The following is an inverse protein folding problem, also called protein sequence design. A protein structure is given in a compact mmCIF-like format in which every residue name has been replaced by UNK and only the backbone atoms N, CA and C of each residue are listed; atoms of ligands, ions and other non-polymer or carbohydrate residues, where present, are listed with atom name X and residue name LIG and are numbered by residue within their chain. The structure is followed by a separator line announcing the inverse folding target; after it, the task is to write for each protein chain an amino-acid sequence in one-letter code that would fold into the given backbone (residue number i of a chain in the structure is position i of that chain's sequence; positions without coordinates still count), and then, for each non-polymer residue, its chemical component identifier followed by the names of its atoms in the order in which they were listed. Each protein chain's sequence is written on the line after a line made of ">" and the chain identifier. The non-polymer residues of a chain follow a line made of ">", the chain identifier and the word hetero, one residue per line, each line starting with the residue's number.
data_IF_669897765457
#
_entry.id   IF_669897765457
#
_cell.length_a   1.000
_cell.length_b   1.000
_cell.length_c   1.000
_cell.angle_alpha   90.00
_cell.angle_beta   90.00
_cell.angle_gamma   90.00
#
_symmetry.space_group_name_H-M   'P 1'
#
loop_
_entity.id
_entity.type
_entity.pdbx_description
1 polymer ?
#
# COMPACT_ATOMS: atom_id res chain seq x y z
N UNK A 1 5.30 -7.45 -17.40
CA UNK A 1 4.51 -8.80 -16.48
C UNK A 1 3.14 -8.31 -16.89
N UNK A 2 2.42 -9.43 -17.41
CA UNK A 2 0.60 -9.25 -16.72
C UNK A 2 -0.20 -10.08 -16.44
N UNK A 3 -1.23 -10.14 -15.72
CA UNK A 3 -2.60 -10.78 -15.45
C UNK A 3 -3.10 -11.35 -16.64
N UNK A 4 -3.15 -12.46 -16.60
CA UNK A 4 -3.88 -13.14 -17.81
C UNK A 4 -5.03 -13.69 -17.74
N UNK A 5 -5.29 -14.17 -16.17
CA UNK A 5 -6.47 -14.72 -16.09
C UNK A 5 -6.51 -14.32 -14.50
N UNK A 6 -7.99 -14.84 -14.14
CA UNK A 6 -8.46 -14.53 -12.82
C UNK A 6 -9.39 -15.28 -12.44
N UNK A 7 -9.18 -16.44 -11.60
CA UNK A 7 -10.42 -17.06 -10.80
C UNK A 7 -10.80 -16.86 -9.65
N UNK A 8 -11.80 -16.07 -9.05
CA UNK A 8 -12.58 -16.02 -7.85
C UNK A 8 -13.73 -16.63 -7.40
N UNK A 9 -13.94 -17.94 -6.23
CA UNK A 9 -14.63 -18.57 -5.62
C UNK A 9 -14.68 -17.81 -4.27
N UNK A 10 -15.88 -17.46 -3.64
CA UNK A 10 -16.15 -17.49 -2.39
C UNK A 10 -15.40 -16.13 -1.70
N UNK A 11 -15.18 -15.19 -2.86
CA UNK A 11 -14.31 -13.78 -1.87
C UNK A 11 -14.90 -12.45 -2.18
N UNK A 12 -15.49 -12.08 -0.98
CA UNK A 12 -16.29 -10.83 -0.47
C UNK A 12 -18.12 -11.72 -0.78
N UNK A 13 -18.03 -10.39 -1.86
CA UNK A 13 -19.80 -10.46 -2.46
C UNK A 13 -19.63 -11.82 -3.49
N UNK A 14 -18.69 -12.09 -4.45
CA UNK A 14 -18.67 -12.61 -5.29
C UNK A 14 -18.45 -14.43 -5.06
N UNK A 15 -19.55 -15.20 -5.47
CA UNK A 15 -19.56 -16.47 -5.42
C UNK A 15 -18.53 -17.00 -6.37
N UNK A 16 -18.81 -17.01 -7.48
CA UNK A 16 -18.21 -17.98 -9.19
C UNK A 16 -17.65 -16.81 -9.70
N UNK A 17 -16.35 -16.59 -10.11
CA UNK A 17 -16.03 -15.79 -11.71
C UNK A 17 -15.02 -16.13 -12.21
N UNK A 18 -14.49 -16.05 -13.28
CA UNK A 18 -13.37 -16.13 -13.86
C UNK A 18 -13.43 -14.73 -15.15
N UNK A 19 -11.97 -14.47 -15.60
CA UNK A 19 -11.53 -13.37 -16.44
C UNK A 19 -10.68 -13.88 -16.98
N UNK A 20 -10.57 -13.21 -18.36
CA UNK A 20 -9.28 -13.26 -19.18
C UNK A 20 -9.32 -12.15 -19.34
N UNK A 21 -8.11 -11.34 -19.31
CA UNK A 21 -7.78 -10.16 -19.24
C UNK A 21 -7.15 -9.50 -20.84
N UNK A 22 -7.04 -8.65 -20.96
CA UNK A 22 -6.32 -7.99 -22.19
C UNK A 22 -4.97 -7.59 -21.31
N UNK A 23 -4.22 -7.30 -22.34
CA UNK A 23 -2.56 -7.01 -21.80
C UNK A 23 -2.22 -5.59 -21.29
N UNK A 24 -3.65 -4.69 -21.91
CA UNK A 24 -3.34 -3.62 -21.73
C UNK A 24 -4.10 -3.03 -20.64
N UNK A 25 -5.44 -2.42 -20.90
CA UNK A 25 -6.33 -2.27 -20.11
C UNK A 25 -7.85 -2.96 -20.29
N UNK A 26 -8.49 -2.92 -19.02
CA UNK A 26 -9.26 -3.61 -18.53
C UNK A 26 -10.33 -3.37 -17.53
N UNK A 27 -11.47 -2.74 -18.20
CA UNK A 27 -12.59 -1.83 -17.52
C UNK A 27 -13.64 -2.86 -16.44
N UNK A 28 -13.74 -3.15 -15.27
CA UNK A 28 -15.18 -3.28 -15.07
C UNK A 28 -16.32 -2.66 -14.50
N UNK A 29 -17.17 -2.34 -15.05
CA UNK A 29 -18.39 -1.72 -15.64
C UNK A 29 -19.36 -2.46 -14.94
N UNK A 30 -20.63 -1.59 -14.06
CA UNK A 30 -22.11 -1.84 -13.61
C UNK A 30 -22.57 -0.91 -12.65
N UNK A 31 -23.46 -1.52 -11.96
CA UNK A 31 -24.13 -1.00 -10.74
C UNK A 31 -22.99 -0.74 -9.51
N UNK A 32 -23.59 0.09 -8.31
CA UNK A 32 -23.11 0.35 -7.32
C UNK A 32 -22.79 -1.02 -6.60
N UNK A 33 -22.03 -1.54 -5.62
CA UNK A 33 -22.63 -2.87 -5.09
C UNK A 33 -22.22 -4.28 -5.78
N UNK A 34 -22.20 -4.20 -7.29
CA UNK A 34 -21.62 -5.51 -7.84
C UNK A 34 -20.76 -6.29 -7.65
N UNK A 35 -19.85 -5.63 -6.86
CA UNK A 35 -18.37 -6.15 -6.96
C UNK A 35 -16.99 -5.31 -7.29
N UNK A 36 -17.14 -5.10 -8.20
CA UNK A 36 -16.21 -4.23 -9.38
C UNK A 36 -14.88 -3.75 -8.06
N UNK A 37 -15.07 -2.76 -6.88
CA UNK A 37 -13.88 -2.82 -6.24
C UNK A 37 -13.74 -4.06 -5.69
N UNK A 38 -14.39 -5.42 -5.57
CA UNK A 38 -14.16 -6.70 -4.74
C UNK A 38 -12.86 -7.42 -5.94
N UNK A 39 -13.51 -7.11 -7.31
CA UNK A 39 -12.57 -7.68 -8.15
C UNK A 39 -11.04 -7.15 -8.00
N UNK A 40 -11.03 -5.72 -8.16
CA UNK A 40 -9.86 -5.35 -7.88
C UNK A 40 -8.87 -5.18 -6.72
N UNK A 41 -9.86 -5.50 -5.42
CA UNK A 41 -8.79 -5.91 -4.29
C UNK A 41 -9.07 -7.51 -4.12
N UNK A 42 -9.07 -8.08 -4.93
CA UNK A 42 -9.01 -9.75 -5.09
C UNK A 42 -7.26 -9.84 -5.69
N UNK A 43 -7.38 -8.63 -7.19
CA UNK A 43 -6.08 -8.53 -7.37
C UNK A 43 -4.33 -8.10 -7.30
N UNK A 44 -5.41 -6.97 -6.42
CA UNK A 44 -4.37 -6.13 -5.08
C UNK A 44 -3.96 -7.59 -3.74
N UNK A 45 -4.86 -8.44 -3.50
CA UNK A 45 -4.81 -9.46 -2.54
C UNK A 45 -3.60 -10.63 -3.11
N UNK A 46 -3.98 -10.78 -4.66
CA UNK A 46 -3.04 -11.55 -4.79
C UNK A 46 -1.46 -11.02 -5.00
N UNK A 47 -1.22 -9.54 -5.05
CA UNK A 47 0.16 -9.03 -4.78
C UNK A 47 0.73 -8.97 -3.74
N UNK A 48 -0.51 -8.37 -2.73
CA UNK A 48 0.52 -8.04 -1.08
C UNK A 48 -0.29 -9.19 -0.13
N UNK A 49 -0.65 -10.29 -0.58
CA UNK A 49 -1.07 -11.08 0.37
C UNK A 49 -2.54 -11.18 1.43
N UNK A 50 -2.99 -9.46 1.61
CA UNK A 50 -3.97 -9.00 2.17
C UNK A 50 -4.98 -8.28 1.00
N UNK A 51 -6.29 -7.99 1.84
CA UNK A 51 -7.21 -7.28 1.27
C UNK A 51 -6.80 -5.28 1.37
N UNK A 52 -6.74 -5.11 0.12
CA UNK A 52 -6.49 -3.32 0.42
C UNK A 52 -7.93 -2.73 1.35
N UNK A 53 -8.50 -3.15 1.34
CA UNK A 53 -9.89 -2.60 1.81
C UNK A 53 -10.04 -3.09 3.34
N UNK A 54 -9.69 -4.36 3.64
CA UNK A 54 -10.59 -5.46 4.79
C UNK A 54 -9.20 -5.96 5.40
N UNK A 55 -8.66 -5.21 6.76
CA UNK A 55 -7.43 -6.04 6.94
C UNK A 55 -8.02 -7.12 7.83
N UNK A 56 -8.87 -7.70 8.48
CA UNK A 56 -9.27 -8.59 8.71
C UNK A 56 -9.63 -10.15 7.96
N UNK A 57 -8.38 -10.53 7.20
CA UNK A 57 -8.39 -11.75 6.34
C UNK A 57 -9.59 -12.43 6.20
N UNK A 58 -10.73 -12.82 7.39
CA UNK A 58 -11.70 -14.02 7.45
C UNK A 58 -12.92 -13.05 6.85
N UNK A 59 -12.87 -11.34 7.18
CA UNK A 59 -14.19 -10.91 6.58
C UNK A 59 -13.60 -10.98 4.56
N UNK A 60 -12.75 -11.46 4.61
CA UNK A 60 -12.69 -11.56 2.80
C UNK A 60 -13.20 -12.87 2.57
N UNK A 61 -13.88 -13.68 3.33
CA UNK A 61 -15.07 -14.97 2.86
C UNK A 61 -16.37 -14.86 2.53
N UNK A 62 -16.59 -14.66 1.58
CA UNK A 62 -18.29 -14.47 1.05
C UNK A 62 -19.34 -14.73 2.28
N UNK A 63 -20.18 -14.53 3.00
CA UNK A 63 -21.48 -14.56 3.80
C UNK A 63 -21.75 -15.90 3.52
N UNK A 64 -21.67 -16.60 4.75
CA UNK A 64 -21.83 -18.01 4.33
C UNK A 64 -21.27 -19.32 3.98
N UNK A 65 -20.39 -18.39 3.95
CA UNK A 65 -19.21 -19.58 3.31
C UNK A 65 -18.02 -19.57 4.49
N UNK A 66 -17.46 -20.94 3.94
CA UNK A 66 -16.28 -21.68 4.79
C UNK A 66 -15.09 -21.30 4.41
N UNK A 67 -14.92 -20.74 3.23
CA UNK A 67 -13.00 -20.66 2.57
C UNK A 67 -13.55 -19.65 1.17
N UNK A 68 -12.13 -19.03 0.77
CA UNK A 68 -12.36 -17.80 -0.53
C UNK A 68 -11.10 -19.18 -1.26
N UNK A 69 -11.28 -18.92 -2.27
CA UNK A 69 -9.93 -18.95 -3.52
C UNK A 69 -9.96 -17.80 -4.35
N UNK A 70 -8.47 -17.27 -4.45
CA UNK A 70 -8.17 -16.29 -5.66
C UNK A 70 -6.85 -17.08 -6.52
N UNK A 71 -7.24 -17.67 -7.55
CA UNK A 71 -6.70 -18.32 -8.68
C UNK A 71 -6.22 -17.61 -10.03
N UNK A 72 -5.07 -17.64 -10.30
CA UNK A 72 -4.87 -16.31 -11.27
C UNK A 72 -3.23 -16.79 -11.84
N UNK A 73 -3.57 -16.74 -13.21
CA UNK A 73 -2.34 -17.08 -14.00
C UNK A 73 -1.33 -15.83 -14.65
N UNK A 74 -0.31 -15.45 -14.52
CA UNK A 74 0.40 -14.20 -14.95
C UNK A 74 1.00 -14.52 -16.17
N UNK A 75 1.73 -13.94 -16.21
CA UNK A 75 2.81 -14.11 -17.61
C UNK A 75 4.02 -13.06 -17.64
N UNK A 76 5.07 -13.71 -17.25
CA UNK A 76 6.36 -12.58 -16.58
C UNK A 76 7.62 -13.18 -17.53
N UNK A 77 8.00 -13.07 -18.01
CA UNK A 77 9.25 -12.95 -18.74
C UNK A 77 8.82 -13.99 -20.23
N UNK A 78 7.68 -14.01 -20.54
CA UNK A 78 7.63 -14.80 -21.39
C UNK A 78 6.85 -16.17 -20.79
N UNK A 79 6.82 -16.33 -19.76
CA UNK A 79 7.01 -17.89 -18.41
C UNK A 79 5.50 -17.43 -17.89
N UNK A 80 4.60 -19.14 -18.19
CA UNK A 80 3.47 -18.90 -17.03
C UNK A 80 3.93 -18.71 -15.31
N UNK A 81 3.04 -18.66 -15.28
CA UNK A 81 3.05 -18.14 -13.30
C UNK A 81 1.48 -18.35 -12.69
N UNK A 82 1.55 -19.35 -11.97
CA UNK A 82 0.32 -19.77 -11.26
C UNK A 82 0.42 -19.30 -9.96
N UNK A 83 -0.37 -18.33 -9.56
CA UNK A 83 -0.58 -17.94 -8.04
C UNK A 83 -1.88 -18.28 -7.47
N UNK A 84 -2.12 -19.26 -6.61
CA UNK A 84 -3.47 -19.43 -5.87
C UNK A 84 -2.97 -18.70 -4.20
N UNK A 85 -4.00 -18.21 -3.97
CA UNK A 85 -4.37 -17.55 -2.68
C UNK A 85 -5.74 -18.32 -1.90
N UNK A 86 -5.38 -18.78 -0.71
CA UNK A 86 -6.86 -19.35 -0.36
C UNK A 86 -7.01 -19.62 0.98
N UNK A 87 -7.89 -18.88 2.03
CA UNK A 87 -7.87 -19.05 3.09
C UNK A 87 -9.34 -19.77 3.91
N UNK A 88 -9.05 -20.60 4.63
CA UNK A 88 -10.52 -21.65 5.11
C UNK A 88 -10.52 -21.14 6.52
N UNK A 89 -11.48 -20.57 7.17
CA UNK A 89 -11.97 -20.91 8.52
C UNK A 89 -11.10 -20.97 9.70
N UNK A 90 -10.89 -20.67 10.07
CA UNK A 90 -9.84 -21.75 11.87
C UNK A 90 -7.90 -22.27 10.95
N UNK A 91 -7.70 -21.81 9.73
CA UNK A 91 -6.65 -22.40 9.11
C UNK A 91 -5.87 -20.79 8.95
N UNK A 92 -4.61 -20.97 8.37
CA UNK A 92 -3.46 -20.59 8.34
C UNK A 92 -3.89 -20.23 6.58
N UNK A 93 -3.38 -18.73 6.41
CA UNK A 93 -3.58 -18.78 5.00
C UNK A 93 -2.79 -18.83 4.24
N UNK A 94 -2.75 -19.13 2.53
CA UNK A 94 -2.03 -20.06 1.82
C UNK A 94 -1.83 -19.45 0.68
N UNK A 95 -0.47 -19.37 0.23
CA UNK A 95 -0.24 -19.11 -1.14
C UNK A 95 0.87 -19.55 -1.44
N UNK A 96 0.56 -20.03 -3.09
CA UNK A 96 1.05 -20.79 -3.59
C UNK A 96 1.77 -20.44 -5.01
N UNK A 97 2.94 -20.73 -5.27
CA UNK A 97 3.55 -20.00 -6.80
C UNK A 97 3.98 -21.49 -7.28
N UNK A 98 3.08 -21.75 -8.36
CA UNK A 98 3.53 -22.80 -9.85
C UNK A 98 3.28 -24.23 -8.76
N UNK A 99 2.31 -24.41 -7.55
CA UNK A 99 2.05 -25.79 -6.72
C UNK A 99 2.67 -25.65 -5.11
N UNK A 100 4.01 -25.03 -5.07
CA UNK A 100 4.79 -24.84 -4.00
C UNK A 100 4.12 -23.67 -3.11
N UNK A 101 3.60 -24.23 -2.31
CA UNK A 101 3.83 -23.23 -0.51
C UNK A 101 4.71 -22.26 -0.05
N UNK A 102 4.62 -20.63 -0.38
CA UNK A 102 5.54 -20.30 0.20
C UNK A 102 5.49 -20.72 1.99
N UNK A 103 6.79 -20.69 2.47
CA UNK A 103 7.28 -21.10 4.10
C UNK A 103 6.59 -19.18 4.50
N UNK A 104 6.89 -18.80 4.08
CA UNK A 104 6.97 -17.04 4.19
C UNK A 104 6.39 -15.64 3.52
N UNK A 105 4.98 -15.55 3.93
CA UNK A 105 4.41 -14.17 2.82
C UNK A 105 5.48 -13.10 2.63
N UNK A 106 6.94 -13.11 3.11
CA UNK A 106 7.72 -12.14 3.17
C UNK A 106 8.52 -12.51 0.96
N UNK A 107 8.32 -13.69 0.80
CA UNK A 107 9.02 -14.10 -0.32
C UNK A 107 8.18 -14.39 -0.81
N UNK A 108 7.04 -13.69 -1.12
CA UNK A 108 5.36 -13.39 -2.20
C UNK A 108 5.83 -12.16 -2.67
N UNK A 109 6.20 -10.92 -1.39
CA UNK A 109 5.90 -9.28 -1.45
C UNK A 109 7.23 -9.27 -2.80
N UNK A 110 6.50 -8.40 -3.77
CA UNK A 110 7.51 -7.67 -5.05
C UNK A 110 7.31 -8.86 -6.40
N UNK A 111 6.80 -9.78 -5.76
CA UNK A 111 6.90 -10.52 -7.05
C UNK A 111 5.61 -10.35 -8.25
N UNK A 112 4.69 -9.37 -7.95
CA UNK A 112 3.44 -8.22 -8.50
C UNK A 112 3.95 -7.31 -8.36
N UNK A 113 4.70 -6.24 -8.50
CA UNK A 113 4.50 -4.84 -8.70
C UNK A 113 3.22 -4.20 -8.72
N UNK A 114 2.75 -3.58 -7.63
CA UNK A 114 0.85 -3.54 -8.10
C UNK A 114 0.98 -2.14 -7.37
N UNK A 115 0.18 -1.03 -7.64
CA UNK A 115 -0.39 0.11 -7.17
C UNK A 115 -2.00 0.11 -7.56
N UNK A 116 -2.65 0.32 -5.98
CA UNK A 116 -3.62 0.92 -6.07
C UNK A 116 -3.98 1.83 -6.14
N UNK A 117 -5.26 3.09 -6.66
CA UNK A 117 -5.74 4.37 -6.70
C UNK A 117 -7.09 4.42 -6.13
N UNK A 118 -7.50 4.44 -5.09
CA UNK A 118 -8.73 4.45 -4.71
C UNK A 118 -9.39 5.64 -3.82
N UNK A 119 -11.15 6.21 -3.48
CA UNK A 119 -11.19 7.08 -2.94
C UNK A 119 -11.02 6.90 -1.28
N UNK A 120 -10.70 5.54 -0.72
CA UNK A 120 -10.27 5.33 0.53
C UNK A 120 -8.42 6.12 0.61
N UNK A 121 -8.03 6.28 -0.57
CA UNK A 121 -6.69 6.97 -0.14
C UNK A 121 -6.34 8.45 0.50
N UNK A 122 -8.14 8.37 0.75
CA UNK A 122 -8.29 9.61 1.23
C UNK A 122 -7.95 10.03 2.97
N UNK A 123 -7.48 8.62 3.55
CA UNK A 123 -7.52 8.18 4.65
C UNK A 123 -5.78 8.57 5.15
N UNK A 124 -4.79 8.78 4.38
CA UNK A 124 -3.31 9.28 3.85
C UNK A 124 -3.37 10.53 4.64
N UNK A 125 -4.59 11.26 4.83
CA UNK A 125 -4.45 12.75 4.38
C UNK A 125 -5.28 13.14 6.11
N UNK A 126 -7.01 12.09 6.06
CA UNK A 126 -7.33 12.26 7.25
C UNK A 126 -7.33 11.36 8.72
N UNK A 127 -6.49 10.26 8.45
CA UNK A 127 -5.86 9.61 9.67
C UNK A 127 -4.80 9.79 10.15
N UNK A 128 -4.30 9.54 11.20
CA UNK A 128 -2.69 9.84 11.74
C UNK A 128 -1.59 9.00 10.97
N UNK A 129 -0.49 9.06 11.83
CA UNK A 129 0.74 9.21 11.22
C UNK A 129 0.41 7.37 11.18
N UNK A 130 -0.26 6.79 11.55
CA UNK A 130 0.30 5.18 11.44
C UNK A 130 -0.05 5.12 10.25
N UNK A 131 -0.95 5.55 9.19
CA UNK A 131 -1.27 5.13 7.90
C UNK A 131 -0.51 5.46 7.48
N UNK A 132 0.08 7.06 7.72
CA UNK A 132 1.26 7.22 6.23
C UNK A 132 2.79 6.52 6.34
N UNK A 133 2.71 6.49 7.67
CA UNK A 133 3.86 5.18 8.23
C UNK A 133 3.87 3.60 7.46
N UNK A 134 3.19 3.40 7.23
CA UNK A 134 2.20 2.06 6.74
C UNK A 134 2.35 2.19 5.18
N UNK A 135 2.03 3.54 5.03
CA UNK A 135 2.28 4.05 3.67
C UNK A 135 3.66 3.53 2.53
N UNK A 136 4.70 4.18 3.17
CA UNK A 136 5.84 4.33 3.42
C UNK A 136 6.76 3.19 3.40
N UNK A 137 5.76 2.40 4.41
CA UNK A 137 6.52 1.13 4.82
C UNK A 137 6.40 -0.04 3.70
N UNK A 138 5.12 -0.22 3.51
CA UNK A 138 4.74 -1.13 2.53
C UNK A 138 5.51 -1.26 1.27
N UNK A 139 5.55 0.26 0.58
CA UNK A 139 6.62 0.86 -1.00
C UNK A 139 8.16 0.54 -0.61
N UNK A 140 8.73 0.32 0.72
CA UNK A 140 10.11 0.01 0.83
C UNK A 140 10.17 -1.64 0.85
N UNK A 141 9.40 -2.06 1.84
CA UNK A 141 9.41 -3.01 1.85
C UNK A 141 8.79 -4.68 0.55
N UNK A 142 8.45 -3.89 -0.23
CA UNK A 142 7.47 -4.57 -1.59
C UNK A 142 8.93 -4.46 -2.71
N UNK A 143 9.93 -3.87 -2.00
CA UNK A 143 11.48 -3.56 -3.05
C UNK A 143 12.63 -3.97 -2.26
N UNK A 144 12.36 -4.26 -1.19
CA UNK A 144 13.38 -4.62 -0.24
C UNK A 144 13.04 -5.74 1.28
N UNK A 145 13.28 -6.94 0.50
CA UNK A 145 12.77 -8.04 1.72
C UNK A 145 13.59 -8.10 3.05
N UNK A 146 15.17 -7.09 2.91
CA UNK A 146 15.58 -6.96 4.02
C UNK A 146 14.98 -5.69 5.24
N UNK A 147 14.55 -4.52 4.41
CA UNK A 147 13.62 -3.83 4.98
C UNK A 147 12.29 -4.80 5.89
N UNK A 148 12.04 -5.26 4.99
CA UNK A 148 10.38 -6.08 5.74
C UNK A 148 11.31 -6.75 6.62
N UNK A 149 12.03 -7.82 6.97
CA UNK A 149 13.25 -8.44 8.09
C UNK A 149 13.09 -7.41 9.46
N UNK A 150 13.72 -5.85 8.86
CA UNK A 150 14.06 -5.08 9.68
C UNK A 150 12.42 -4.33 10.45
N UNK A 151 11.22 -4.10 10.11
CA UNK A 151 10.51 -4.19 10.61
C UNK A 151 9.33 -5.14 11.15
N UNK A 152 9.75 -6.16 11.19
CA UNK A 152 9.00 -7.70 11.36
C UNK A 152 9.74 -7.52 13.05
N UNK A 153 11.17 -7.92 13.00
CA UNK A 153 12.09 -7.61 14.23
C UNK A 153 11.84 -6.27 15.26
N UNK A 154 11.73 -5.24 14.63
CA UNK A 154 11.72 -4.05 15.28
C UNK A 154 10.01 -3.81 16.29
N UNK A 155 9.06 -4.40 15.24
CA UNK A 155 7.39 -4.21 16.03
C UNK A 155 7.88 -5.71 17.24
N UNK A 156 8.31 -6.90 16.63
CA UNK A 156 8.52 -8.14 17.59
C UNK A 156 8.86 -7.16 18.96
N UNK A 157 10.10 -6.87 18.64
CA UNK A 157 11.14 -5.80 20.04
C UNK A 157 10.60 -4.88 20.88
N UNK A 158 9.78 -3.93 19.83
CA UNK A 158 8.84 -3.24 20.74
C UNK A 158 7.64 -3.56 21.42
N UNK A 159 6.64 -4.65 20.96
CA UNK A 159 5.72 -4.98 21.84
C UNK A 159 5.76 -6.21 22.58
N UNK A 160 7.33 -6.50 22.93
CA UNK A 160 8.29 -7.41 24.20
C UNK A 160 8.59 -6.21 25.07
N UNK A 161 8.99 -5.25 24.75
CA UNK A 161 9.80 -4.44 25.75
C UNK A 161 8.12 -3.51 25.97
N UNK A 162 6.78 -3.43 25.60
CA UNK A 162 5.82 -3.03 26.06
C UNK A 162 5.33 -3.99 27.19
N UNK A 163 5.47 -5.19 27.15
CA UNK A 163 4.90 -6.11 27.53
C UNK A 163 5.70 -6.01 28.86
N UNK A 164 6.72 -6.17 28.38
CA UNK A 164 8.00 -5.91 29.98
C UNK A 164 7.80 -4.82 30.73
N UNK A 165 7.64 -3.52 30.45
CA UNK A 165 7.26 -2.49 31.12
C UNK A 165 5.93 -2.56 31.54
N UNK A 166 4.91 -3.32 31.42
CA UNK A 166 3.66 -3.72 31.81
C UNK A 166 4.07 -4.46 32.95
N UNK A 167 4.68 -5.57 32.73
CA UNK A 167 5.31 -6.54 33.91
C UNK A 167 5.65 -6.03 35.23
N UNK A 168 6.28 -5.05 34.77
CA UNK A 168 7.40 -3.77 36.02
C UNK A 168 6.26 -3.36 37.03
N UNK A 169 5.27 -2.93 35.79
CA UNK A 169 4.20 -1.94 36.55
C UNK A 169 3.26 -2.60 37.54
N UNK A 170 2.70 -3.85 37.25
CA UNK A 170 1.93 -4.91 37.68
C UNK A 170 2.43 -5.41 39.16
N UNK A 171 3.55 -5.68 39.38
CA UNK A 171 4.70 -6.49 39.55
C UNK A 171 5.48 -5.52 40.85
N UNK A 172 5.12 -4.37 40.72
CA UNK A 172 6.07 -2.84 41.39
C UNK A 172 7.42 -3.39 41.25
N UNK A 173 8.27 -3.71 40.52
CA UNK A 173 9.68 -3.99 40.30
C UNK A 173 10.10 -3.57 39.37
N UNK A 174 11.19 -3.66 39.29
CA UNK A 174 12.11 -3.15 37.91
C UNK A 174 13.44 -3.39 37.54
N UNK A 175 13.77 -3.96 36.47
CA UNK A 175 15.10 -4.77 36.12
C UNK A 175 15.49 -3.93 35.29
N UNK A 176 16.53 -3.52 34.85
CA UNK A 176 17.13 -2.08 33.71
C UNK A 176 17.67 -3.01 32.84
N UNK A 177 18.67 -4.17 33.53
CA UNK A 177 19.34 -4.87 32.47
C UNK A 177 18.31 -5.61 31.58
N UNK A 178 17.57 -6.20 31.77
CA UNK A 178 16.82 -7.15 31.33
C UNK A 178 16.08 -6.29 30.20
N UNK A 179 15.72 -5.00 30.50
CA UNK A 179 14.91 -3.49 29.96
C UNK A 179 15.92 -3.00 28.76
N UNK A 180 17.68 -2.99 28.95
CA UNK A 180 18.76 -2.39 28.09
C UNK A 180 18.65 -3.81 27.21
N UNK A 181 18.32 -4.70 27.49
CA UNK A 181 18.80 -6.05 26.12
C UNK A 181 17.36 -5.29 24.71
N UNK A 182 16.12 -5.25 25.11
CA UNK A 182 15.09 -4.69 24.36
C UNK A 182 15.64 -3.19 23.63
N UNK A 183 16.33 -2.46 24.50
CA UNK A 183 16.61 -0.92 24.18
C UNK A 183 17.69 -1.13 22.93
N UNK A 184 18.32 -1.85 22.81
CA UNK A 184 19.83 -2.11 22.30
C UNK A 184 19.38 -2.79 21.00
N UNK A 185 18.39 -3.63 20.76
CA UNK A 185 17.61 -3.95 19.82
C UNK A 185 16.98 -3.23 19.04
N UNK A 186 15.94 -2.20 19.54
CA UNK A 186 15.71 -1.88 19.11
C UNK A 186 16.11 -0.38 18.46
N UNK A 187 17.67 -0.26 19.01
CA UNK A 187 17.98 0.77 18.94
C UNK A 187 18.83 0.34 17.42
N UNK A 188 19.15 -0.30 17.04
CA UNK A 188 20.41 -1.45 16.12
C UNK A 188 18.98 -1.32 14.83
N UNK A 189 18.14 -1.67 15.28
CA UNK A 189 16.47 -1.87 13.97
C UNK A 189 16.41 -0.73 13.89
N UNK A 190 15.88 0.27 14.71
CA UNK A 190 15.24 1.31 14.15
C UNK A 190 16.40 2.43 13.77
N UNK A 191 17.41 2.14 13.64
CA UNK A 191 18.55 3.09 12.99
C UNK A 191 17.99 2.93 11.72
N UNK A 192 18.63 1.44 11.21
CA UNK A 192 18.41 1.12 10.06
C UNK A 192 17.00 1.17 9.59
N UNK A 193 16.00 0.89 9.90
CA UNK A 193 14.83 1.24 9.30
C UNK A 193 14.95 2.78 9.22
N UNK A 194 15.38 4.19 9.89
CA UNK A 194 15.20 5.59 9.80
C UNK A 194 16.21 5.81 8.63
N UNK A 195 17.38 5.20 8.17
CA UNK A 195 17.65 5.36 7.67
C UNK A 195 17.51 5.07 5.77
N UNK A 196 16.45 4.13 6.34
CA UNK A 196 16.06 3.17 4.83
C UNK A 196 14.96 4.95 4.66
N UNK A 197 14.39 4.86 5.54
CA UNK A 197 13.41 5.75 5.36
C UNK A 197 13.43 7.15 4.65
N UNK A 198 14.55 7.30 5.26
CA UNK A 198 15.09 8.50 5.11
C UNK A 198 15.91 8.82 3.17
N UNK A 199 16.61 7.66 2.94
CA UNK A 199 16.77 7.79 1.50
C UNK A 199 15.83 7.49 0.74
N UNK A 200 14.48 6.44 1.13
CA UNK A 200 13.41 6.64 -0.24
C UNK A 200 12.85 8.01 0.13
N UNK A 201 12.84 8.77 1.32
CA UNK A 201 11.90 9.83 1.17
C UNK A 201 12.76 11.04 0.17
N UNK A 202 14.26 10.97 0.13
CA UNK A 202 15.04 11.69 -1.00
C UNK A 202 14.58 11.51 -2.31
N UNK A 203 14.57 10.13 -2.58
CA UNK A 203 14.43 10.14 -3.91
C UNK A 203 12.71 9.89 -4.36
N UNK A 204 11.87 10.25 -3.51
CA UNK A 204 10.22 9.65 -3.74
C UNK A 204 9.68 11.70 -3.90
N UNK A 205 10.49 12.33 -2.41
CA UNK A 205 9.78 13.38 -2.77
C UNK A 205 9.80 14.46 -4.09
N UNK A 206 11.05 14.35 -5.04
CA UNK A 206 11.06 15.02 -6.44
C UNK A 206 10.39 14.31 -7.24
N UNK A 207 10.31 13.06 -7.03
CA UNK A 207 8.80 11.96 -7.95
C UNK A 207 7.31 12.79 -8.10
N UNK A 208 7.19 12.58 -6.97
CA UNK A 208 5.82 13.38 -6.37
C UNK A 208 5.44 14.83 -6.74
N UNK A 209 6.36 15.09 -6.39
CA UNK A 209 6.75 17.26 -6.91
C UNK A 209 6.08 17.05 -8.43
N UNK A 210 7.38 16.34 -9.12
CA UNK A 210 7.05 16.36 -10.42
C UNK A 210 5.22 16.17 -10.73
N UNK A 211 5.16 15.05 -10.39
CA UNK A 211 3.54 14.64 -10.71
C UNK A 211 2.63 15.52 -10.06
N UNK A 212 2.66 15.98 -8.81
CA UNK A 212 1.55 17.02 -8.60
C UNK A 212 1.56 18.22 -9.39
N UNK A 213 2.74 19.05 -9.70
CA UNK A 213 2.85 19.53 -10.76
C UNK A 213 2.20 19.60 -12.48
N UNK A 214 1.97 18.23 -12.49
CA UNK A 214 1.58 17.79 -14.06
C UNK A 214 -0.09 17.66 -13.88
N UNK A 215 -0.21 17.23 -12.59
CA UNK A 215 -1.68 16.91 -12.28
C UNK A 215 -2.57 18.39 -12.21
N UNK A 216 -1.57 19.37 -11.23
CA UNK A 216 -2.64 20.76 -10.87
C UNK A 216 -1.76 22.23 -12.15
N UNK A 217 -1.48 21.52 -12.91
CA UNK A 217 -0.52 22.53 -13.84
C UNK A 217 0.25 23.31 -13.20
N UNK A 218 1.25 23.31 -11.81
CA UNK A 218 2.28 23.85 -11.80
C UNK A 218 1.57 25.14 -10.88
N UNK A 219 0.66 25.34 -10.75
CA UNK A 219 0.30 26.69 -9.69
C UNK A 219 -0.12 25.94 -8.01
N UNK A 220 0.25 25.15 -7.70
CA UNK A 220 0.03 24.45 -6.28
C UNK A 220 1.95 24.45 -5.71
N UNK A 221 2.38 24.55 -4.94
CA UNK A 221 3.16 24.02 -4.31
C UNK A 221 3.20 23.18 -3.19
N UNK A 222 3.68 21.93 -3.16
CA UNK A 222 3.55 20.72 -2.06
C UNK A 222 4.78 20.54 -1.53
N UNK A 223 4.69 19.52 -0.54
CA UNK A 223 5.67 19.21 0.17
C UNK A 223 5.07 17.97 1.18
N UNK A 224 6.50 16.90 1.56
CA UNK A 224 6.17 15.55 1.76
C UNK A 224 7.63 16.03 2.99
N UNK A 225 7.17 16.41 4.55
CA UNK A 225 8.23 16.41 5.14
C UNK A 225 8.54 15.21 6.44
N UNK A 226 9.13 14.80 6.47
CA UNK A 226 9.95 13.57 7.22
C UNK A 226 10.10 14.00 8.61
N UNK A 227 8.99 13.44 9.30
CA UNK A 227 9.23 14.29 11.47
C UNK A 227 9.47 13.06 11.78
N UNK A 228 11.12 12.73 12.79
CA UNK A 228 11.33 11.83 13.45
C UNK A 228 12.16 12.11 14.53
N UNK A 229 12.11 11.82 15.45
CA UNK A 229 12.94 12.03 16.60
C UNK A 229 14.54 11.72 16.45
N UNK A 230 14.89 11.23 15.78
CA UNK A 230 16.28 10.18 14.84
C UNK A 230 16.81 11.57 14.06
N UNK A 231 16.51 12.41 13.79
CA UNK A 231 17.24 13.98 13.00
C UNK A 231 18.43 14.06 14.01
N UNK A 232 17.82 14.32 15.33
CA UNK A 232 18.63 15.06 15.99
C UNK A 232 19.26 14.06 17.34
N UNK A 233 18.62 13.38 17.50
CA UNK A 233 19.01 11.94 18.12
C UNK A 233 19.33 10.78 18.26
N UNK A 234 20.34 9.66 18.64
CA UNK A 234 20.01 8.37 18.70
C UNK A 234 19.13 7.69 19.27
N UNK A 235 18.54 6.37 18.92
CA UNK A 235 17.64 5.60 19.14
C UNK A 235 17.68 5.45 21.08
N UNK A 236 19.08 4.81 20.98
CA UNK A 236 19.46 4.54 22.42
C UNK A 236 19.34 5.48 23.66
N UNK A 237 20.05 6.74 23.25
CA UNK A 237 19.79 7.81 24.19
C UNK A 237 18.44 8.51 24.14
N UNK A 238 17.26 8.14 22.98
CA UNK A 238 16.15 8.45 23.17
C UNK A 238 15.53 8.16 24.21
N UNK A 239 15.87 5.96 24.36
CA UNK A 239 14.84 5.12 25.26
C UNK A 239 15.12 5.48 26.27
N UNK A 240 16.43 6.09 26.71
CA UNK A 240 16.87 6.04 28.25
C UNK A 240 16.88 7.08 28.72
N UNK A 241 16.23 8.56 27.92
CA UNK A 241 15.53 9.47 28.26
C UNK A 241 14.56 9.78 28.86
N UNK A 242 13.42 8.73 27.95
CA UNK A 242 11.76 8.55 28.16
C UNK A 242 12.04 7.66 28.97
N UNK A 243 12.88 6.75 29.89
CA UNK A 243 12.71 5.62 30.62
C UNK A 243 11.99 6.15 31.58
N UNK A 244 11.62 7.03 32.41
CA UNK A 244 10.59 7.11 33.55
C UNK A 244 9.19 7.32 32.83
N UNK A 245 9.35 8.61 31.57
CA UNK A 245 7.64 8.22 30.96
C UNK A 245 7.75 6.99 31.09
N UNK A 246 7.73 6.27 30.13
CA UNK A 246 7.62 5.26 29.71
C UNK A 246 6.76 4.03 30.45
N UNK A 247 7.77 4.09 32.08
CA UNK A 247 7.73 3.33 33.16
C UNK A 247 6.34 3.58 33.82
N UNK A 248 5.54 4.94 33.54
CA UNK A 248 4.44 5.72 34.06
C UNK A 248 3.32 5.19 33.02
N UNK A 249 3.70 5.67 31.74
CA UNK A 249 2.40 4.97 31.04
C UNK A 249 2.90 3.66 30.49
N UNK A 250 3.62 2.56 30.50
CA UNK A 250 3.66 1.21 30.62
C UNK A 250 3.94 1.07 28.90
N UNK A 251 4.29 1.43 28.02
CA UNK A 251 4.55 1.65 26.30
C UNK A 251 5.95 2.78 26.37
N UNK A 252 6.58 2.11 25.31
CA UNK A 252 7.61 3.03 24.37
C UNK A 252 7.17 4.72 23.53
N UNK A 253 7.58 5.63 24.19
CA UNK A 253 7.02 7.22 23.78
C UNK A 253 8.15 7.53 22.71
N UNK A 254 9.26 6.61 22.37
CA UNK A 254 10.19 6.99 21.40
C UNK A 254 10.42 6.02 20.70
N UNK A 255 11.06 6.37 19.13
CA UNK A 255 11.56 5.74 18.17
C UNK A 255 10.57 5.66 16.64
N UNK A 256 10.98 5.13 16.10
CA UNK A 256 10.18 5.19 14.70
C UNK A 256 9.29 5.00 14.45
N UNK A 257 8.34 4.37 15.42
CA UNK A 257 6.69 3.83 15.16
C UNK A 257 6.46 5.28 15.92
N UNK A 258 7.35 6.47 15.88
CA UNK A 258 6.23 8.36 16.23
C UNK A 258 6.83 8.49 15.34
N UNK A 259 7.20 8.16 14.46
CA UNK A 259 7.67 9.64 13.00
C UNK A 259 5.84 9.46 12.31
N UNK A 260 6.05 10.78 11.66
CA UNK A 260 5.85 11.27 10.83
C UNK A 260 5.46 11.35 9.21
N UNK A 261 5.05 11.45 8.11
CA UNK A 261 5.04 12.23 6.94
C UNK A 261 4.41 13.54 7.03
N UNK A 262 4.15 14.62 7.14
CA UNK A 262 3.69 15.81 6.88
C UNK A 262 3.31 15.86 5.37
N UNK A 263 2.20 15.99 5.36
CA UNK A 263 1.72 16.53 3.80
C UNK A 263 0.96 17.90 3.90
N UNK A 264 1.82 19.00 2.87
CA UNK A 264 1.66 20.55 3.29
C UNK A 264 1.61 20.51 1.52
N UNK A 265 0.27 21.98 1.95
CA UNK A 265 0.13 22.19 0.67
C UNK A 265 0.05 23.93 0.99
N UNK A 266 1.22 24.81 0.09
CA UNK A 266 1.38 26.37 -0.15
C UNK A 266 2.03 26.27 1.87
N UNK A 267 2.52 25.54 2.09
CA UNK A 267 3.03 25.80 3.47
C UNK A 267 2.36 25.15 4.72
N UNK A 268 0.91 24.58 4.08
CA UNK A 268 0.24 24.31 5.21
C UNK A 268 -0.62 23.25 5.69
N UNK A 269 -1.07 22.35 6.26
CA UNK A 269 -1.21 20.74 6.34
C UNK A 269 -2.32 21.08 5.46
N UNK A 270 -2.03 20.05 4.75
CA UNK A 270 -3.32 19.69 3.46
C UNK A 270 -4.67 19.34 4.24
N UNK A 271 -4.73 18.65 5.17
CA UNK A 271 -5.80 18.44 6.07
C UNK A 271 -6.61 19.28 6.30
N UNK A 272 -5.90 20.37 6.63
CA UNK A 272 -7.05 21.64 7.20
C UNK A 272 -7.30 22.55 5.67
N UNK A 273 -6.02 22.64 4.95
CA UNK A 273 -6.63 24.05 4.22
C UNK A 273 -6.55 23.80 2.89
N UNK A 274 -5.97 22.15 2.47
CA UNK A 274 -6.64 21.92 0.81
C UNK A 274 -8.13 21.49 0.66
N UNK A 275 -8.58 21.77 -0.49
CA UNK A 275 -9.80 21.83 -1.28
C UNK A 275 -9.99 20.47 -1.34
N UNK A 276 -10.83 20.02 -1.32
CA UNK A 276 -11.67 18.38 -1.84
C UNK A 276 -10.19 17.60 -3.18
N UNK A 277 -10.35 18.98 -4.18
CA UNK A 277 -9.79 18.64 -5.43
C UNK A 277 -8.83 18.97 -5.40
N UNK A 278 -7.95 19.71 -4.29
CA UNK A 278 -6.61 19.92 -4.10
C UNK A 278 -5.78 18.07 -3.35
N UNK A 279 -7.03 17.93 -2.30
CA UNK A 279 -6.31 16.81 -1.67
C UNK A 279 -6.54 15.42 -2.34
N UNK A 280 -7.54 14.91 -3.47
CA UNK A 280 -6.97 14.26 -4.68
C UNK A 280 -6.53 14.40 -5.77
N UNK A 281 -5.92 15.73 -5.85
CA UNK A 281 -4.72 15.60 -7.14
C UNK A 281 -3.47 15.57 -6.16
N UNK A 282 -3.32 15.85 -5.00
CA UNK A 282 -2.33 15.35 -4.06
C UNK A 282 -2.14 13.66 -3.86
N UNK A 283 -3.42 13.07 -3.86
CA UNK A 283 -3.25 11.58 -3.40
C UNK A 283 -2.58 11.18 -4.93
N UNK A 284 -3.51 11.09 -6.04
CA UNK A 284 -3.40 10.92 -7.24
C UNK A 284 -1.88 10.87 -7.37
N UNK A 285 -1.20 12.35 -7.37
CA UNK A 285 0.63 12.13 -7.60
C UNK A 285 1.26 11.35 -6.66
N UNK A 286 0.84 11.44 -5.25
CA UNK A 286 1.30 10.30 -4.02
C UNK A 286 1.63 8.86 -4.60
N UNK A 287 0.75 8.63 -5.55
CA UNK A 287 0.23 7.24 -5.47
C UNK A 287 0.55 6.74 -7.39
N UNK A 288 1.03 8.12 -8.53
CA UNK A 288 1.62 7.84 -9.43
C UNK A 288 3.14 8.28 -9.23
N UNK A 289 3.40 8.82 -8.17
CA UNK A 289 4.78 9.09 -7.29
C UNK A 289 5.41 7.51 -7.21
N UNK A 290 4.34 6.49 -6.21
CA UNK A 290 4.68 5.06 -6.18
C UNK A 290 5.01 4.49 -7.17
N UNK A 291 4.38 4.50 -7.71
CA UNK A 291 4.46 3.87 -9.36
C UNK A 291 5.66 3.87 -10.23
N UNK A 292 6.13 4.95 -10.15
CA UNK A 292 7.36 5.67 -10.73
C UNK A 292 8.33 4.95 -10.01
N UNK A 293 8.30 5.48 -8.83
CA UNK A 293 9.58 4.76 -7.63
C UNK A 293 9.68 3.19 -7.82
N UNK A 294 8.23 2.64 -8.08
CA UNK A 294 8.46 0.90 -8.11
C UNK A 294 9.16 0.57 -9.65
N UNK A 295 8.53 1.46 -10.45
CA UNK A 295 9.17 1.03 -11.65
C UNK A 295 10.65 1.49 -12.07
N UNK A 296 11.10 2.34 -11.34
CA UNK A 296 13.08 2.70 -11.68
C UNK A 296 13.09 1.51 -10.89
N UNK A 297 12.83 1.56 -9.83
CA UNK A 297 13.56 0.04 -8.65
C UNK A 297 13.98 -0.96 -8.87
N UNK A 298 12.66 -1.52 -9.85
CA UNK A 298 12.26 -2.71 -10.16
C UNK A 298 12.63 -3.03 -11.29
N UNK A 299 13.07 -2.23 -12.40
CA UNK A 299 13.00 -2.33 -13.45
C UNK A 299 11.48 -2.99 -14.57
N UNK A 300 10.50 -3.02 -13.56
CA UNK A 300 9.39 -3.66 -14.12
C UNK A 300 8.09 -3.06 -14.13
N UNK A 301 7.25 -2.72 -15.58
CA UNK A 301 6.56 -1.53 -14.94
C UNK A 301 5.19 -2.26 -14.05
N UNK A 302 5.02 -1.43 -12.70
CA UNK A 302 3.74 -2.53 -11.92
C UNK A 302 2.36 -2.32 -12.79
N UNK A 303 1.24 -3.39 -12.57
CA UNK A 303 -0.36 -3.26 -12.52
C UNK A 303 -0.84 -2.09 -11.94
N UNK A 304 -1.11 -1.09 -12.89
CA UNK A 304 -2.33 -0.19 -11.93
C UNK A 304 -3.66 -0.52 -11.64
N UNK A 305 -4.09 -0.35 -10.54
CA UNK A 305 -5.63 -0.34 -10.29
C UNK A 305 -6.72 0.90 -9.95
N UNK A 306 -7.26 1.23 -10.48
CA UNK A 306 -8.14 2.56 -10.59
C UNK A 306 -9.35 2.25 -9.79
N UNK A 307 -9.76 2.37 -8.97
CA UNK A 307 -10.86 2.25 -8.07
C UNK A 307 -12.27 3.71 -8.12
N UNK A 308 -13.25 3.62 -8.96
CA UNK A 308 -14.12 4.72 -8.99
C UNK A 308 -13.37 5.99 -9.01
N UNK A 309 -12.36 6.03 -10.00
CA UNK A 309 -11.06 7.34 -9.86
C UNK A 309 -11.73 8.60 -10.64
N UNK A 310 -12.52 7.64 -11.95
CA UNK A 310 -13.01 8.93 -12.60
C UNK A 310 -14.84 10.00 -12.01
N UNK A 311 -15.01 9.53 -11.05
CA UNK A 311 -16.37 9.83 -10.87
C UNK A 311 -16.07 11.15 -9.91
N UNK A 312 -14.87 11.31 -9.78
CA UNK A 312 -14.29 12.55 -8.69
C UNK A 312 -13.36 13.25 -9.56
N UNK A 313 -13.26 13.38 -10.58
CA UNK A 313 -12.22 14.08 -11.16
C UNK A 313 -12.75 15.00 -12.39
N UNK A 314 -12.32 16.31 -12.42
CA UNK A 314 -12.84 16.99 -13.69
C UNK A 314 -11.91 16.68 -15.23
N UNK A 315 -12.84 16.99 -15.81
CA UNK A 315 -12.40 16.52 -17.65
C UNK A 315 -10.60 16.66 -17.10
N UNK A 316 -10.39 17.68 -17.14
CA UNK A 316 -8.74 18.63 -17.31
C UNK A 316 -7.87 17.14 -16.94
N UNK A 317 -8.27 16.93 -15.59
CA UNK A 317 -7.37 15.86 -14.84
C UNK A 317 -7.65 14.42 -15.50
N UNK A 318 -8.62 13.62 -15.98
CA UNK A 318 -9.10 12.73 -16.84
C UNK A 318 -8.26 12.80 -17.91
N UNK A 319 -8.11 13.57 -18.55
CA UNK A 319 -7.25 13.67 -19.76
C UNK A 319 -5.82 13.42 -19.57
N UNK A 320 -5.55 14.43 -18.69
CA UNK A 320 -4.18 14.31 -18.30
C UNK A 320 -3.87 12.70 -17.73
N UNK A 321 -4.49 11.82 -17.00
CA UNK A 321 -4.82 10.81 -16.59
C UNK A 321 -4.09 9.75 -18.21
N UNK A 322 -5.03 10.06 -19.23
CA UNK A 322 -5.29 9.25 -20.34
C UNK A 322 -4.22 9.93 -21.37
N UNK A 323 -3.27 10.76 -21.34
CA UNK A 323 -2.12 11.12 -21.60
C UNK A 323 -0.96 10.76 -21.36
N UNK A 324 -1.16 9.94 -19.46
CA UNK A 324 -0.18 9.04 -19.14
C UNK A 324 0.03 7.94 -19.79
N UNK A 325 -1.37 7.36 -19.58
CA UNK A 325 -1.62 6.06 -20.95
C UNK A 325 -1.44 5.84 -21.84
N UNK A 326 -1.56 6.63 -22.92
CA UNK A 326 -0.93 6.81 -23.96
C UNK A 326 0.68 6.83 -24.59
N UNK A 327 1.03 7.18 -23.78
CA UNK A 327 2.51 7.59 -24.06
C UNK A 327 3.60 5.86 -23.33
N UNK A 328 2.13 5.22 -23.00
CA UNK A 328 3.37 3.50 -22.93
C UNK A 328 3.91 3.69 -21.44
N UNK A 329 3.62 4.58 -20.58
CA UNK A 329 4.02 4.83 -19.35
C UNK A 329 3.88 3.60 -18.60
N UNK A 330 2.66 2.96 -18.66
CA UNK A 330 1.93 2.21 -17.82
C UNK A 330 1.82 0.92 -18.11
N UNK A 331 2.23 -0.21 -17.40
CA UNK A 331 2.04 -1.49 -17.35
C UNK A 331 0.48 -2.03 -17.76
N UNK A 332 -0.34 -2.97 -17.34
CA UNK A 332 -1.39 -2.95 -17.39
C UNK A 332 -2.52 -2.88 -16.34
N UNK A 333 -3.65 -2.56 -16.82
CA UNK A 333 -4.29 -1.40 -16.13
C UNK A 333 -5.39 -1.45 -15.76
N UNK A 334 -6.30 -1.71 -14.58
CA UNK A 334 -7.55 -2.23 -14.15
C UNK A 334 -8.57 -0.98 -13.77
N UNK A 335 -9.60 -1.05 -14.10
CA UNK A 335 -10.11 0.38 -14.03
C UNK A 335 -11.42 -0.35 -13.43
N UNK A 336 -12.58 0.56 -12.51
CA UNK A 336 -13.74 0.19 -12.27
C UNK A 336 -14.44 1.36 -12.05
N UNK A 337 -15.66 1.57 -12.97
CA UNK A 337 -16.26 2.76 -13.14
C UNK A 337 -17.88 2.04 -13.40
N UNK A 338 -19.07 2.83 -12.57
CA UNK A 338 -20.26 2.77 -12.72
C UNK A 338 -20.49 3.17 -14.13
N UNK A 339 -19.65 3.97 -15.25
CA UNK A 339 -20.55 4.75 -16.26
C UNK A 339 -20.05 4.09 -17.42
N UNK A 340 -20.43 3.03 -17.80
CA UNK A 340 -19.54 2.60 -19.07
C UNK A 340 -19.47 3.14 -20.36
N UNK A 341 -20.35 4.22 -20.64
CA UNK A 341 -20.64 4.97 -22.04
C UNK A 341 -19.38 6.05 -21.72
N UNK A 342 -18.81 6.27 -20.23
CA UNK A 342 -17.88 7.41 -20.36
C UNK A 342 -16.84 6.74 -20.61
N UNK A 343 -16.59 5.94 -19.66
CA UNK A 343 -15.52 5.03 -19.28
C UNK A 343 -14.76 4.04 -20.76
N UNK A 344 -15.87 4.03 -21.74
CA UNK A 344 -15.47 2.95 -23.33
C UNK A 344 -14.78 4.68 -24.00
N UNK A 345 -15.38 5.81 -23.56
CA UNK A 345 -15.15 6.90 -24.51
C UNK A 345 -13.75 7.33 -23.76
N UNK A 346 -13.05 7.38 -22.81
CA UNK A 346 -12.38 7.72 -22.13
C UNK A 346 -11.05 6.82 -22.65
N UNK A 347 -11.41 5.37 -22.81
CA UNK A 347 -10.31 4.06 -23.15
C UNK A 347 -10.13 4.32 -25.00
N UNK A 348 -11.18 4.85 -25.60
CA UNK A 348 -10.80 4.72 -26.96
C UNK A 348 -9.67 5.80 -27.04
N UNK A 349 -10.00 6.90 -26.19
CA UNK A 349 -8.57 7.87 -26.70
C UNK A 349 -7.21 7.59 -26.44
N UNK A 350 -7.41 6.43 -26.08
CA UNK A 350 -5.83 6.01 -25.01
C UNK A 350 -5.29 5.61 -26.16
N UNK A 351 -5.85 5.09 -27.89
CA UNK A 351 -5.86 4.17 -29.23
C UNK A 351 -4.51 2.40 -28.27
N UNK A 352 -4.92 1.83 -26.72
CA UNK A 352 -4.58 0.96 -26.50
C UNK A 352 -5.43 -0.33 -26.59
N UNK A 353 -5.35 -1.06 -26.89
CA UNK A 353 -6.05 -2.49 -26.77
C UNK A 353 -6.70 -2.60 -25.49
N UNK A 354 -8.09 -3.03 -25.31
CA UNK A 354 -8.89 -3.22 -24.09
C UNK A 354 -10.23 -4.12 -23.88
N UNK A 355 -10.24 -4.32 -22.83
CA UNK A 355 -11.31 -5.60 -22.53
C UNK A 355 -12.51 -4.82 -21.51
N UNK A 356 -13.96 -4.65 -21.50
CA UNK A 356 -14.89 -4.24 -20.38
C UNK A 356 -15.78 -5.30 -20.60
N UNK A 357 -15.84 -5.37 -18.83
CA UNK A 357 -16.67 -6.64 -18.47
C UNK A 357 -17.83 -5.72 -17.98
N UNK A 358 -18.80 -6.71 -18.08
CA UNK A 358 -20.16 -5.81 -17.43
C UNK A 358 -20.13 -6.93 -16.24
N UNK A 359 -20.20 -6.45 -15.10
CA UNK A 359 -20.56 -7.00 -13.47
C UNK A 359 -21.91 -7.21 -13.34
#
# INVERSE_FOLDING_TARGET
>A
MFLKQLSLLNYKNLAQIEFEFDAKINCFVGKNGVGKTNILDAIYHLAYGKSYFNPLAIQNIKHGEEYFVIDALLEKNNKEEKIVCSLKKGQKKTIKRNGKVYDKLSEHLGLIPLVIISPSDADLIVEGSETRRKFIDSVIATLDSSYLQLLIQYQKTLSQRNALLKYFAVNQIFDADNLSIYNEQLSSSGQLIFEKRKQFLAEFVPIFEKHHANISGGNEKVALKYESQLFENDLLSLLEDNLQKDRIIQYTSAGIHKDDLIFEIEGFPIKKFGSQGQQKSFLIALKLAQFEFMKKQSGELPILLFDDIFDKLDETRVQKIVGMVNDAVFGQIFISDTHAERTELIIRKTHQSYKIFNI
#
